data_IF_600399956518
#
_entry.id   IF_600399956518
#
_cell.length_a   1.000
_cell.length_b   1.000
_cell.length_c   1.000
_cell.angle_alpha   90.00
_cell.angle_beta   90.00
_cell.angle_gamma   90.00
#
_symmetry.space_group_name_H-M   'P 1'
#
loop_
_entity.id
_entity.type
_entity.pdbx_description
1 polymer ?
#
# COMPACT_ATOMS: atom_id res chain seq x y z
N UNK A 1 -13.20 16.05 14.40
CA UNK A 1 -11.87 16.46 13.23
C UNK A 1 -12.91 17.58 12.45
N UNK A 2 -11.95 18.94 12.24
CA UNK A 2 -12.22 19.81 11.89
C UNK A 2 -12.80 19.89 9.98
N UNK A 3 -12.21 18.98 9.35
CA UNK A 3 -12.30 18.36 8.01
C UNK A 3 -13.89 17.59 7.54
N UNK A 4 -14.51 18.44 7.09
CA UNK A 4 -15.83 17.81 6.49
C UNK A 4 -15.60 17.07 4.43
N UNK A 5 -15.70 15.86 4.23
CA UNK A 5 -15.83 15.20 3.19
C UNK A 5 -17.03 15.99 2.40
N UNK A 6 -17.54 16.75 2.65
CA UNK A 6 -18.47 17.89 2.05
C UNK A 6 -18.02 18.97 1.70
N UNK A 7 -17.02 19.76 2.39
CA UNK A 7 -17.10 21.29 2.23
C UNK A 7 -15.13 21.38 2.19
N UNK A 8 -14.70 21.27 1.33
CA UNK A 8 -14.88 20.89 -0.57
C UNK A 8 -15.40 19.83 -0.54
N UNK A 9 -16.88 19.32 -1.26
CA UNK A 9 -16.80 18.13 -1.82
C UNK A 9 -15.50 17.07 -2.74
N UNK A 10 -15.22 15.55 -1.83
CA UNK A 10 -14.22 14.99 -2.37
C UNK A 10 -14.84 15.11 -3.90
N UNK A 11 -14.15 14.77 -4.77
CA UNK A 11 -14.42 14.92 -6.56
C UNK A 11 -13.51 13.20 -7.19
N UNK A 12 -12.60 13.46 -6.64
CA UNK A 12 -11.39 12.54 -7.75
C UNK A 12 -11.15 11.64 -6.44
N UNK A 13 -11.32 10.41 -6.55
CA UNK A 13 -10.35 9.04 -5.64
C UNK A 13 -9.50 8.65 -7.21
N UNK A 14 -8.13 9.05 -6.19
CA UNK A 14 -7.22 7.72 -6.83
C UNK A 14 -7.03 7.04 -5.46
N UNK A 15 -7.01 5.53 -6.28
CA UNK A 15 -7.02 4.19 -5.18
C UNK A 15 -5.67 3.41 -5.56
N UNK A 16 -5.02 2.80 -5.09
CA UNK A 16 -3.83 2.32 -5.05
C UNK A 16 -3.95 0.76 -4.38
N UNK A 17 -3.80 -0.35 -5.39
CA UNK A 17 -4.04 -1.48 -4.32
C UNK A 17 -4.30 -1.29 -2.71
N UNK A 18 -5.63 -1.61 -3.07
CA UNK A 18 -6.50 -1.81 -2.15
C UNK A 18 -8.05 -2.44 -2.22
N UNK A 19 -8.57 -2.53 -1.53
CA UNK A 19 -9.79 -3.01 -1.45
C UNK A 19 -11.04 -2.06 -0.09
N UNK A 20 -11.17 -0.86 0.24
CA UNK A 20 -11.89 -0.21 1.28
C UNK A 20 -13.27 -0.81 1.33
N UNK A 21 -13.97 -0.94 0.33
CA UNK A 21 -15.09 -1.31 0.08
C UNK A 21 -15.68 -1.92 1.01
N UNK A 22 -14.75 -3.26 0.99
CA UNK A 22 -14.66 -4.58 1.90
C UNK A 22 -13.98 -4.74 3.30
N UNK A 23 -13.03 -4.35 3.34
CA UNK A 23 -11.90 -4.12 4.08
C UNK A 23 -12.22 -2.98 5.40
N UNK A 24 -13.03 -1.63 5.06
CA UNK A 24 -13.14 -0.97 6.11
C UNK A 24 -14.35 -1.41 6.57
N UNK A 25 -14.25 -0.62 7.72
CA UNK A 25 -15.61 -0.95 8.79
C UNK A 25 -16.84 0.26 8.09
N UNK A 26 -18.15 -0.38 8.43
CA UNK A 26 -19.36 0.28 7.42
C UNK A 26 -18.98 0.61 5.87
N UNK A 27 -18.69 -0.93 5.46
CA UNK A 27 -18.85 -0.93 4.26
C UNK A 27 -19.82 -0.45 3.45
N UNK A 28 -21.08 -0.08 3.57
CA UNK A 28 -21.92 0.50 2.81
C UNK A 28 -21.79 1.67 3.35
N UNK A 29 -21.37 2.52 3.85
CA UNK A 29 -20.81 3.85 4.20
C UNK A 29 -19.81 4.09 3.01
N UNK A 30 -19.03 3.37 3.02
CA UNK A 30 -17.46 3.66 2.10
C UNK A 30 -18.18 3.53 0.78
N UNK A 31 -18.85 2.32 0.25
CA UNK A 31 -19.44 2.49 -0.78
C UNK A 31 -20.07 3.72 -1.41
N UNK A 32 -21.06 3.99 0.05
CA UNK A 32 -21.31 5.09 -0.63
C UNK A 32 -20.44 6.84 -0.61
N UNK A 33 -19.55 6.48 -0.26
CA UNK A 33 -18.67 7.77 -0.39
C UNK A 33 -18.00 7.76 -1.38
N UNK A 34 -17.57 6.57 -2.22
CA UNK A 34 -17.08 6.42 -3.29
C UNK A 34 -17.35 6.62 -4.85
N UNK A 35 -19.32 6.37 -4.56
CA UNK A 35 -19.96 6.32 -5.45
C UNK A 35 -20.42 8.17 -5.53
N UNK A 36 -20.29 8.60 -4.69
CA UNK A 36 -20.54 10.16 -4.62
C UNK A 36 -19.29 11.05 -4.77
N UNK A 37 -18.43 10.64 -5.48
CA UNK A 37 -17.11 11.16 -6.04
C UNK A 37 -17.30 11.41 -7.88
N UNK A 38 -16.85 12.34 -8.34
CA UNK A 38 -17.40 12.67 -10.06
C UNK A 38 -16.65 11.33 -10.50
N UNK A 39 -15.12 11.20 -9.95
CA UNK A 39 -14.49 10.27 -10.44
C UNK A 39 -13.30 9.66 -9.70
N UNK A 40 -13.43 8.25 -10.23
CA UNK A 40 -12.82 6.90 -9.18
C UNK A 40 -11.40 6.12 -10.15
N UNK A 41 -10.91 6.27 -9.53
CA UNK A 41 -9.67 5.53 -10.81
C UNK A 41 -8.83 4.63 -9.10
N UNK A 42 -8.84 3.23 -9.93
CA UNK A 42 -8.41 2.04 -8.98
C UNK A 42 -7.15 1.86 -10.01
N UNK A 43 -5.85 1.70 -9.34
CA UNK A 43 -4.64 0.60 -9.71
C UNK A 43 -4.90 -0.68 -8.82
N UNK A 44 -4.59 -1.67 -9.49
CA UNK A 44 -4.77 -3.22 -8.68
C UNK A 44 -4.13 -4.20 -9.54
N UNK A 45 -4.23 -5.09 -8.68
CA UNK A 45 -3.47 -6.35 -9.67
C UNK A 45 -4.69 -7.24 -10.71
N UNK A 46 -5.93 -6.88 -10.17
CA UNK A 46 -7.42 -7.88 -10.25
C UNK A 46 -8.34 -7.04 -9.74
N UNK A 47 -9.98 -7.17 -10.60
CA UNK A 47 -10.82 -6.71 -10.18
C UNK A 47 -11.55 -7.34 -8.80
N UNK A 48 -11.89 -6.48 -7.58
CA UNK A 48 -12.41 -6.67 -6.29
C UNK A 48 -13.78 -5.81 -6.21
N UNK A 49 -14.39 -6.18 -5.08
CA UNK A 49 -15.49 -5.23 -4.76
C UNK A 49 -15.45 -3.58 -4.64
N UNK A 50 -14.19 -3.33 -4.42
CA UNK A 50 -13.68 -1.61 -4.68
C UNK A 50 -13.32 -1.60 -6.24
N UNK A 51 -13.35 -2.55 -7.35
CA UNK A 51 -13.32 -1.99 -8.68
C UNK A 51 -14.86 -2.06 -9.24
N UNK A 52 -16.25 -2.46 -8.76
CA UNK A 52 -17.54 -2.25 -9.08
C UNK A 52 -17.70 -1.08 -8.31
N UNK A 53 -17.00 0.12 -7.80
CA UNK A 53 -17.62 1.21 -7.71
C UNK A 53 -16.16 2.45 -8.75
N UNK A 54 -15.31 2.07 -8.97
CA UNK A 54 -14.11 2.86 -9.85
C UNK A 54 -15.11 2.83 -11.57
N UNK A 55 -14.59 4.10 -11.77
CA UNK A 55 -14.97 4.68 -13.28
C UNK A 55 -13.50 4.09 -14.06
N UNK A 56 -12.81 3.67 -13.43
CA UNK A 56 -11.27 3.62 -14.33
C UNK A 56 -10.43 3.22 -13.68
N UNK A 57 -10.17 1.65 -14.12
CA UNK A 57 -9.09 -0.04 -13.67
C UNK A 57 -8.06 0.30 -14.60
N UNK A 58 -7.24 0.94 -13.91
CA UNK A 58 -5.50 0.63 -14.56
C UNK A 58 -4.76 -0.98 -13.50
N UNK A 59 -4.89 -1.90 -15.00
CA UNK A 59 -4.09 -2.98 -14.23
C UNK A 59 -2.45 -2.52 -13.96
N UNK A 60 -2.31 -2.91 -12.85
CA UNK A 60 -1.00 -2.72 -11.96
C UNK A 60 0.10 -3.79 -11.99
N UNK A 61 1.24 -3.94 -12.52
CA UNK A 61 2.14 -5.33 -11.97
C UNK A 61 2.57 -5.47 -10.53
N UNK A 62 2.29 -6.89 -10.80
CA UNK A 62 2.79 -7.71 -9.47
C UNK A 62 4.26 -7.75 -8.88
N UNK A 63 4.95 -8.01 -8.08
CA UNK A 63 6.34 -8.35 -7.48
C UNK A 63 7.01 -8.78 -8.19
N UNK A 64 6.40 -10.23 -9.19
CA UNK A 64 7.05 -10.94 -9.82
C UNK A 64 7.13 -10.51 -11.31
N UNK A 65 6.81 -9.22 -11.61
CA UNK A 65 6.37 -8.59 -12.87
C UNK A 65 7.11 -7.22 -12.95
N UNK A 66 7.90 -6.73 -11.82
CA UNK A 66 8.94 -5.46 -12.16
C UNK A 66 9.85 -5.68 -11.14
N UNK A 67 10.85 -4.44 -11.20
CA UNK A 67 12.25 -4.45 -10.25
C UNK A 67 12.02 -3.47 -9.20
N UNK A 68 12.08 -4.27 -7.89
CA UNK A 68 11.71 -2.94 -6.96
C UNK A 68 12.71 -3.09 -5.61
N UNK A 69 12.84 -2.22 -4.69
CA UNK A 69 13.18 -2.75 -3.12
C UNK A 69 12.10 -3.02 -2.38
N UNK A 70 11.96 -4.01 -1.75
CA UNK A 70 11.30 -4.15 -0.68
C UNK A 70 11.86 -4.10 0.98
N UNK A 71 11.41 -2.64 1.32
CA UNK A 71 12.17 -2.43 2.81
C UNK A 71 10.92 -3.45 4.12
N UNK A 72 11.70 -3.73 5.20
CA UNK A 72 11.22 -4.91 6.27
C UNK A 72 9.66 -4.06 6.72
N UNK A 73 8.43 -5.02 7.07
CA UNK A 73 7.77 -4.59 8.19
C UNK A 73 7.58 -5.78 9.47
N UNK A 74 8.49 -5.58 10.19
CA UNK A 74 8.64 -6.19 11.34
C UNK A 74 10.29 -7.08 11.44
N UNK A 75 11.31 -6.78 10.70
CA UNK A 75 12.56 -7.08 10.17
C UNK A 75 13.57 -6.12 9.96
N UNK A 76 14.64 -6.03 10.43
CA UNK A 76 15.55 -4.81 9.66
C UNK A 76 16.43 -5.41 8.58
N UNK A 77 15.68 -6.08 7.27
CA UNK A 77 16.35 -6.16 5.87
C UNK A 77 15.79 -5.36 5.07
N UNK A 78 16.51 -4.94 3.98
CA UNK A 78 15.62 -4.63 2.85
C UNK A 78 16.53 -5.31 1.52
N UNK A 79 15.40 -6.06 0.92
CA UNK A 79 15.33 -7.08 -0.01
C UNK A 79 15.37 -6.87 -1.39
N UNK A 80 15.93 -7.36 -2.54
CA UNK A 80 15.62 -6.75 -4.02
C UNK A 80 14.20 -7.30 -3.86
N UNK A 81 13.44 -7.39 -4.96
CA UNK A 81 12.31 -7.35 -5.82
C UNK A 81 13.03 -7.45 -7.25
N UNK A 82 13.33 -9.02 -7.62
CA UNK A 82 13.73 -8.95 -8.98
C UNK A 82 12.51 -9.60 -9.66
N UNK A 83 12.55 -8.51 -10.97
CA UNK A 83 11.35 -9.46 -11.92
C UNK A 83 11.43 -10.98 -12.49
N UNK A 84 10.20 -11.82 -12.42
CA UNK A 84 10.20 -13.08 -12.73
C UNK A 84 10.04 -12.91 -13.57
N UNK A 85 9.12 -12.41 -14.06
CA UNK A 85 8.00 -12.47 -15.67
C UNK A 85 8.00 -11.12 -15.94
N UNK A 86 7.61 -11.06 -17.52
CA UNK A 86 7.55 -9.62 -18.17
C UNK A 86 6.39 -8.85 -17.20
N UNK A 87 5.90 -8.06 -17.74
CA UNK A 87 4.31 -7.17 -17.33
C UNK A 87 3.31 -7.71 -18.17
N UNK A 88 2.18 -8.36 -17.65
CA UNK A 88 1.51 -9.38 -18.08
C UNK A 88 0.38 -8.62 -19.10
N UNK A 89 -0.15 -8.76 -20.16
CA UNK A 89 -1.00 -7.81 -21.08
C UNK A 89 -1.06 -6.31 -20.96
N UNK A 90 -1.32 -5.14 -20.69
CA UNK A 90 -1.77 -4.10 -20.90
C UNK A 90 -1.12 -3.32 -19.38
N UNK A 91 -0.83 -4.32 -17.95
CA UNK A 91 -0.69 -3.74 -16.91
C UNK A 91 1.36 -3.19 -16.71
N UNK A 92 1.07 -2.03 -15.89
CA UNK A 92 2.60 -1.31 -15.79
C UNK A 92 2.41 -0.64 -14.27
N UNK A 93 3.47 -0.67 -13.77
CA UNK A 93 3.89 -0.36 -12.73
C UNK A 93 3.15 1.02 -11.97
N UNK A 94 2.89 0.90 -10.62
CA UNK A 94 2.59 2.03 -10.05
C UNK A 94 3.50 3.39 -10.39
N UNK A 95 4.87 3.26 -10.49
CA UNK A 95 5.34 4.62 -11.17
C UNK A 95 5.70 4.69 -12.25
N UNK A 96 5.40 3.69 -13.37
CA UNK A 96 5.14 3.93 -14.04
C UNK A 96 3.85 4.76 -14.88
N UNK A 97 2.95 4.14 -14.57
CA UNK A 97 1.63 5.21 -14.52
C UNK A 97 1.53 5.97 -13.84
N UNK A 98 2.23 6.56 -12.97
CA UNK A 98 2.06 7.90 -11.93
C UNK A 98 3.79 8.65 -13.22
N UNK A 99 4.50 8.16 -13.57
CA UNK A 99 5.22 8.91 -14.65
C UNK A 99 4.57 9.54 -15.72
N UNK A 100 3.64 8.22 -16.36
CA UNK A 100 2.72 8.98 -17.78
C UNK A 100 1.67 9.41 -17.71
N UNK A 101 1.24 9.77 -16.06
CA UNK A 101 0.32 10.83 -15.79
C UNK A 101 1.08 12.38 -15.07
N UNK A 102 1.85 12.34 -14.94
CA UNK A 102 3.36 13.62 -14.83
C UNK A 102 3.73 14.37 -16.18
N UNK A 103 3.24 12.90 -17.36
CA UNK A 103 3.66 13.56 -18.68
C UNK A 103 2.86 14.79 -19.42
N UNK A 104 1.61 13.97 -18.67
CA UNK A 104 0.24 14.93 -18.69
C UNK A 104 -0.27 15.88 -17.96
N UNK A 105 0.40 16.01 -16.83
CA UNK A 105 0.59 16.96 -15.84
C UNK A 105 1.54 17.57 -16.19
N UNK A 106 1.58 19.01 -15.83
CA UNK A 106 3.20 19.80 -15.81
C UNK A 106 4.31 19.44 -15.26
N UNK A 107 4.13 18.13 -14.51
CA UNK A 107 5.30 17.72 -13.50
C UNK A 107 6.06 16.45 -13.82
N UNK A 108 6.75 16.68 -15.94
CA UNK A 108 7.30 15.83 -15.99
C UNK A 108 8.47 15.89 -15.41
N UNK A 109 9.35 17.16 -14.84
CA UNK A 109 10.93 16.99 -15.52
C UNK A 109 10.71 16.38 -13.78
N UNK A 110 10.04 16.85 -12.61
CA UNK A 110 9.74 15.92 -11.21
C UNK A 110 9.87 14.46 -11.22
N UNK A 111 9.25 14.18 -12.19
CA UNK A 111 9.07 12.83 -12.19
C UNK A 111 10.06 11.76 -13.52
N UNK A 112 11.14 12.71 -13.47
CA UNK A 112 11.78 12.20 -14.67
C UNK A 112 12.58 11.31 -14.30
N UNK A 113 13.85 10.48 -15.40
CA UNK A 113 14.96 9.64 -15.30
C UNK A 113 14.17 7.88 -14.91
N UNK A 114 15.10 7.05 -14.89
CA UNK A 114 14.82 5.71 -15.51
C UNK A 114 14.42 5.01 -13.90
N UNK A 115 13.47 4.12 -13.93
CA UNK A 115 13.30 3.31 -12.26
C UNK A 115 14.52 3.16 -11.40
N UNK A 116 15.79 2.44 -12.16
CA UNK A 116 16.85 1.96 -11.61
C UNK A 116 17.77 3.44 -10.66
N UNK A 117 17.63 4.88 -11.54
CA UNK A 117 18.00 5.68 -10.12
C UNK A 117 17.28 6.21 -9.54
N UNK A 118 15.74 5.99 -9.66
CA UNK A 118 15.30 6.21 -8.32
C UNK A 118 15.24 5.06 -7.02
N UNK A 119 15.53 3.80 -8.19
CA UNK A 119 15.98 2.97 -6.58
C UNK A 119 17.12 3.08 -6.02
N UNK A 120 18.34 3.54 -6.51
CA UNK A 120 19.58 3.80 -6.32
C UNK A 120 19.43 5.26 -5.44
N UNK A 121 18.20 6.44 -5.31
CA UNK A 121 17.98 7.03 -4.93
C UNK A 121 17.51 6.74 -3.49
N UNK A 122 16.45 5.99 -3.89
CA UNK A 122 15.74 4.89 -2.58
C UNK A 122 16.38 4.93 -1.42
N UNK A 123 17.52 3.73 -1.85
CA UNK A 123 18.65 2.90 -1.15
C UNK A 123 19.67 3.85 -0.95
N UNK A 124 19.80 4.80 -0.85
CA UNK A 124 21.25 5.77 -0.44
C UNK A 124 21.31 5.82 0.72
N UNK A 125 20.39 5.42 1.70
CA UNK A 125 20.70 4.79 3.41
C UNK A 125 21.48 3.35 3.68
N UNK A 126 21.44 2.92 2.57
CA UNK A 126 21.72 0.98 2.66
C UNK A 126 23.25 1.80 2.01
N UNK A 127 23.39 2.17 1.05
CA UNK A 127 24.06 2.60 0.13
C UNK A 127 25.66 3.56 0.61
N UNK A 128 25.01 4.29 1.56
CA UNK A 128 26.00 4.93 2.57
C UNK A 128 27.24 3.92 3.62
N UNK A 129 26.31 2.62 4.07
CA UNK A 129 27.05 1.42 4.33
C UNK A 129 28.04 0.78 4.20
N UNK A 130 28.69 1.10 2.90
CA UNK A 130 29.15 0.63 2.02
C UNK A 130 29.00 -0.21 0.81
N UNK A 131 27.56 -0.74 1.26
CA UNK A 131 26.86 -2.09 0.30
C UNK A 131 26.44 -1.22 -0.91
N UNK A 132 27.10 -1.79 -1.87
CA UNK A 132 26.60 -1.50 -3.59
C UNK A 132 25.18 -1.84 -3.68
N UNK A 133 24.52 -1.22 -5.39
CA UNK A 133 23.73 -1.33 -5.57
C UNK A 133 23.47 -2.49 -6.01
N UNK A 134 24.79 -3.04 -6.74
CA UNK A 134 24.62 -4.04 -7.24
C UNK A 134 24.52 -5.62 -6.29
N UNK A 135 25.21 -5.49 -5.16
CA UNK A 135 25.04 -6.39 -4.23
C UNK A 135 23.53 -6.48 -3.32
N UNK A 136 23.12 -5.50 -3.49
CA UNK A 136 21.51 -5.13 -3.21
C UNK A 136 20.56 -5.93 -3.80
N UNK A 137 20.66 -5.64 -5.38
CA UNK A 137 20.23 -6.91 -6.27
C UNK A 137 20.16 -8.03 -6.73
N UNK A 138 21.46 -8.84 -5.42
CA UNK A 138 21.53 -9.70 -5.72
C UNK A 138 20.97 -10.85 -4.73
N UNK A 139 20.96 -10.10 -3.20
CA UNK A 139 20.59 -10.60 -2.35
C UNK A 139 20.13 -9.94 -1.05
N UNK A 140 19.00 -9.65 -0.08
CA UNK A 140 19.16 -9.26 1.00
C UNK A 140 20.09 -8.91 1.86
N UNK A 141 19.89 -7.23 2.40
CA UNK A 141 20.70 -6.35 2.53
C UNK A 141 20.47 -5.91 4.33
N UNK A 142 20.99 -6.17 5.22
CA UNK A 142 20.43 -5.95 6.52
C UNK A 142 20.79 -4.11 7.00
N UNK A 143 19.50 -3.47 7.64
CA UNK A 143 19.56 -1.66 7.29
C UNK A 143 20.05 -1.34 8.22
N UNK A 144 19.47 -2.32 9.94
CA UNK A 144 20.12 -1.33 10.55
C UNK A 144 21.80 -2.42 11.50
N UNK A 145 22.33 -1.96 12.20
CA UNK A 145 23.45 -2.27 12.79
C UNK A 145 22.90 -3.49 14.20
N UNK A 146 22.86 -4.32 14.08
CA UNK A 146 22.47 -5.44 14.99
C UNK A 146 22.76 -4.91 16.88
N UNK A 147 23.62 -4.14 16.60
CA UNK A 147 24.11 -3.26 17.91
C UNK A 147 23.30 -2.02 18.39
N UNK A 148 22.50 -1.51 17.20
CA UNK A 148 21.67 -0.55 16.91
C UNK A 148 20.42 -1.03 18.17
N UNK A 149 20.28 -1.24 19.78
CA UNK A 149 19.08 -1.65 20.53
C UNK A 149 17.67 -0.21 20.89
N UNK A 150 16.92 -0.24 19.99
CA UNK A 150 15.73 0.54 20.50
C UNK A 150 15.88 1.55 21.74
N UNK A 151 15.83 2.01 22.36
CA UNK A 151 16.05 2.99 23.52
C UNK A 151 17.15 2.41 24.51
N UNK A 152 17.91 1.71 24.33
CA UNK A 152 18.90 1.53 24.91
C UNK A 152 19.73 2.07 25.95
N UNK A 153 19.38 2.97 25.92
CA UNK A 153 19.71 4.77 27.12
C UNK A 153 18.84 4.62 28.13
N UNK A 154 17.54 3.69 28.02
CA UNK A 154 16.09 4.15 28.70
C UNK A 154 15.68 5.25 28.53
N UNK A 155 15.69 6.57 27.98
CA UNK A 155 15.33 7.60 27.43
C UNK A 155 14.25 7.53 26.78
N UNK A 156 13.46 7.83 27.19
CA UNK A 156 11.84 7.69 25.85
C UNK A 156 11.52 9.34 24.99
N UNK A 157 11.07 9.14 24.24
CA UNK A 157 10.41 10.79 23.78
C UNK A 157 9.06 10.96 23.92
N UNK A 158 8.99 10.75 25.68
CA UNK A 158 7.86 11.66 26.92
C UNK A 158 8.39 12.87 27.23
N UNK A 159 7.54 13.50 27.72
CA UNK A 159 7.71 14.27 28.83
C UNK A 159 8.59 14.38 29.68
N UNK A 160 8.19 13.20 30.93
CA UNK A 160 9.35 12.28 31.79
C UNK A 160 10.44 11.64 31.32
N UNK A 161 10.64 11.85 29.93
CA UNK A 161 12.21 11.00 29.70
C UNK A 161 11.76 9.64 29.89
N UNK A 162 10.92 8.74 30.59
CA UNK A 162 10.56 7.42 30.90
C UNK A 162 9.40 6.98 30.16
N UNK A 163 9.93 5.15 29.92
CA UNK A 163 8.29 4.96 29.44
C UNK A 163 6.94 5.21 30.49
N UNK A 164 5.48 5.78 29.72
CA UNK A 164 4.82 5.72 30.61
C UNK A 164 3.85 4.47 31.05
N UNK A 165 3.44 4.52 31.58
CA UNK A 165 2.21 3.27 32.50
C UNK A 165 0.98 3.88 31.54
N UNK A 166 0.55 3.33 31.11
CA UNK A 166 -1.36 3.41 31.17
C UNK A 166 -1.26 3.01 32.54
N UNK A 167 -1.87 4.12 33.45
CA UNK A 167 -2.66 4.42 34.57
C UNK A 167 -3.83 4.19 35.10
N UNK A 168 -4.78 4.48 33.56
CA UNK A 168 -6.26 4.80 33.49
C UNK A 168 -6.51 3.60 32.35
N UNK A 169 -7.12 3.09 32.64
CA UNK A 169 -7.88 2.22 31.46
C UNK A 169 -9.31 2.00 31.62
N UNK A 170 -10.22 2.96 30.73
CA UNK A 170 -11.59 2.82 30.96
C UNK A 170 -12.08 2.13 29.55
N UNK A 171 -12.69 0.83 29.67
CA UNK A 171 -12.60 0.01 28.55
C UNK A 171 -13.97 0.58 27.94
N UNK A 172 -14.05 0.84 26.60
CA UNK A 172 -15.49 1.12 26.44
C UNK A 172 -16.20 0.15 26.27
N UNK A 173 -17.77 0.28 25.87
CA UNK A 173 -18.66 -0.79 26.10
C UNK A 173 -19.27 -0.71 24.99
N UNK A 174 -18.71 -1.62 24.10
CA UNK A 174 -18.89 -1.63 22.68
C UNK A 174 -20.37 -2.68 22.40
N UNK A 175 -21.30 -2.79 23.76
CA UNK A 175 -22.76 -3.64 24.00
C UNK A 175 -23.83 -2.63 23.04
N UNK A 176 -24.46 -3.54 22.34
CA UNK A 176 -25.65 -2.81 21.73
C UNK A 176 -26.88 -3.09 21.72
N UNK A 177 -27.62 -2.47 22.05
CA UNK A 177 -29.36 -2.89 22.21
C UNK A 177 -29.43 -4.13 21.13
N UNK A 178 -30.22 -4.91 21.45
CA UNK A 178 -31.07 -5.51 20.80
C UNK A 178 -29.89 -7.08 20.04
N UNK A 179 -28.42 -6.73 19.96
CA UNK A 179 -27.48 -7.70 19.73
C UNK A 179 -26.76 -8.11 20.81
N UNK A 180 -27.54 -9.46 21.69
CA UNK A 180 -26.19 -9.96 22.56
C UNK A 180 -25.18 -11.07 22.49
N UNK A 181 -24.64 -10.90 21.15
CA UNK A 181 -23.69 -11.53 20.96
C UNK A 181 -22.49 -10.54 20.70
N UNK A 182 -21.16 -10.49 20.76
CA UNK A 182 -20.27 -9.97 20.43
C UNK A 182 -19.16 -10.76 18.93
N UNK A 183 -19.14 -9.83 17.53
CA UNK A 183 -18.57 -10.48 16.56
C UNK A 183 -17.22 -10.27 17.03
N UNK A 184 -16.05 -11.11 16.70
CA UNK A 184 -14.56 -10.85 16.66
C UNK A 184 -14.61 -11.40 15.55
N UNK A 185 -14.08 -10.23 14.20
CA UNK A 185 -13.52 -10.23 13.23
C UNK A 185 -12.15 -10.41 13.06
N UNK A 186 -11.77 -11.79 13.28
CA UNK A 186 -10.07 -12.34 13.49
C UNK A 186 -9.85 -12.13 11.54
N UNK A 187 -8.24 -11.71 11.56
CA UNK A 187 -7.52 -12.25 10.27
C UNK A 187 -7.76 -13.89 10.03
N UNK A 188 -8.10 -14.16 8.65
CA UNK A 188 -7.69 -16.27 8.24
C UNK A 188 -6.81 -16.14 7.95
N UNK A 189 -6.07 -17.48 7.95
CA UNK A 189 -4.98 -18.04 8.23
C UNK A 189 -4.35 -18.05 6.86
N UNK A 190 -5.25 -18.18 5.95
CA UNK A 190 -5.69 -18.37 4.38
C UNK A 190 -4.90 -17.47 3.42
N UNK A 191 -5.53 -16.35 3.77
CA UNK A 191 -5.46 -15.19 3.17
C UNK A 191 -4.90 -13.86 3.80
N UNK A 192 -4.16 -13.13 2.60
CA UNK A 192 -3.62 -11.58 2.77
C UNK A 192 -4.66 -10.82 2.27
N UNK A 193 -5.59 -10.04 3.62
CA UNK A 193 -6.71 -8.96 3.89
C UNK A 193 -7.71 -9.30 2.78
N UNK A 194 -8.37 -9.14 1.78
CA UNK A 194 -8.93 -9.43 0.75
C UNK A 194 -8.61 -10.13 -0.60
N UNK A 195 -7.40 -10.92 -0.48
CA UNK A 195 -6.57 -11.68 -1.69
C UNK A 195 -6.76 -12.95 -1.02
N UNK A 196 -7.30 -13.78 -2.27
CA UNK A 196 -8.03 -15.13 -2.12
C UNK A 196 -6.25 -15.98 -2.54
N UNK A 197 -6.66 -16.82 -1.51
CA UNK A 197 -5.51 -18.00 -2.15
C UNK A 197 -5.45 -18.43 -3.32
N UNK A 198 -3.97 -19.21 -3.98
CA UNK A 198 -4.19 -20.20 -4.76
C UNK A 198 -4.78 -20.03 -6.32
N UNK A 199 -5.49 -19.03 -6.55
CA UNK A 199 -6.14 -18.11 -7.76
C UNK A 199 -4.93 -17.86 -9.02
N UNK A 200 -4.68 -18.51 -9.77
CA UNK A 200 -3.81 -17.74 -10.84
C UNK A 200 -4.32 -16.64 -10.85
N UNK A 201 -2.67 -15.23 -10.96
CA UNK A 201 -2.97 -14.01 -11.23
C UNK A 201 -4.08 -13.38 -13.09
N UNK A 202 -3.26 -14.77 -13.48
CA UNK A 202 -4.17 -14.76 -14.94
C UNK A 202 -5.49 -14.46 -15.17
N UNK A 203 -6.63 -15.58 -14.16
CA UNK A 203 -7.79 -15.75 -14.34
C UNK A 203 -8.46 -14.51 -13.43
N UNK A 204 -8.06 -13.97 -12.56
CA UNK A 204 -8.29 -12.67 -11.87
C UNK A 204 -8.49 -11.45 -12.39
N UNK A 205 -7.45 -11.74 -13.50
CA UNK A 205 -7.40 -10.41 -14.49
C UNK A 205 -8.50 -10.48 -15.67
N UNK A 206 -9.15 -11.53 -15.95
CA UNK A 206 -9.91 -11.83 -17.42
C UNK A 206 -11.38 -11.13 -17.29
N UNK A 207 -12.10 -10.54 -16.49
CA UNK A 207 -13.40 -9.83 -16.63
C UNK A 207 -13.12 -8.14 -16.56
N UNK A 208 -13.69 -7.75 -17.89
CA UNK A 208 -13.93 -6.10 -17.73
C UNK A 208 -12.59 -5.65 -18.22
N UNK A 209 -11.77 -5.80 -19.20
CA UNK A 209 -11.08 -4.51 -19.49
C UNK A 209 -11.42 -3.42 -20.20
N UNK A 210 -11.33 -2.55 -20.48
CA UNK A 210 -11.72 -1.38 -21.55
C UNK A 210 -9.93 -1.31 -21.22
N UNK A 211 -9.56 -0.92 -22.96
CA UNK A 211 -8.14 -0.88 -23.15
C UNK A 211 -7.98 0.79 -23.09
N UNK A 212 -7.67 1.29 -22.56
CA UNK A 212 -7.17 2.78 -22.60
C UNK A 212 -5.61 3.08 -23.44
N UNK A 213 -5.70 3.80 -23.95
CA UNK A 213 -4.78 4.56 -25.08
C UNK A 213 -3.41 4.79 -24.06
#
# INVERSE_FOLDING_TARGET
MPYSTHQPPIKLIFLSSGNPVTLNPNSLKVKKGFESADFVIMIDHFLNDTSDVAHLFLPGTTYLEEEDLMGSYGHNWVSPVNQVVPPQGEAKSEFEIFQLLAERLDFKEEMSGDPKMWLEKMAKPILKQGITFEELQKAPQRMVNPNDIPFSTGKFQTLSGKFEFIHVFEPGNNSVQGYPLRLLSTMPDDFVGSVPPGIPLLELRKSRFIPIF
#
